data_IF_866031092690
#
_entry.id   IF_866031092690
#
_cell.length_a   1.000
_cell.length_b   1.000
_cell.length_c   1.000
_cell.angle_alpha   90.00
_cell.angle_beta   90.00
_cell.angle_gamma   90.00
#
_symmetry.space_group_name_H-M   'P 1'
#
loop_
_entity.id
_entity.type
_entity.pdbx_description
1 polymer ?
#
# COMPACT_ATOMS: atom_id res chain seq x y z
N UNK A 1 -20.53 14.79 22.51
CA UNK A 1 -19.93 13.61 22.32
C UNK A 1 -20.07 13.41 20.64
N UNK A 2 -18.75 13.85 19.87
CA UNK A 2 -18.50 14.00 18.61
C UNK A 2 -18.30 12.54 17.93
N UNK A 3 -19.11 12.58 17.00
CA UNK A 3 -18.42 11.63 16.31
C UNK A 3 -17.47 11.42 15.49
N UNK A 4 -16.45 10.40 15.24
CA UNK A 4 -14.90 10.42 14.25
C UNK A 4 -15.54 10.42 13.20
N UNK A 5 -16.00 11.13 11.88
CA UNK A 5 -16.03 11.05 10.73
C UNK A 5 -14.66 11.53 10.26
N UNK A 6 -13.98 10.68 9.60
CA UNK A 6 -13.00 11.24 8.26
C UNK A 6 -12.66 9.74 7.53
N UNK A 7 -14.00 9.49 7.15
CA UNK A 7 -14.24 8.38 5.70
C UNK A 7 -13.86 9.66 4.54
N UNK A 8 -12.74 9.86 4.22
CA UNK A 8 -12.36 10.32 2.92
C UNK A 8 -12.77 9.19 1.86
N UNK A 9 -13.59 8.94 1.31
CA UNK A 9 -13.87 8.30 0.07
C UNK A 9 -13.74 9.57 -0.73
N UNK A 10 -12.77 9.01 -1.57
CA UNK A 10 -12.41 10.19 -2.79
C UNK A 10 -13.15 9.23 -3.83
N UNK A 11 -14.53 9.41 -4.22
CA UNK A 11 -15.14 9.48 -5.32
C UNK A 11 -15.10 10.18 -6.46
N UNK A 12 -13.74 9.74 -7.05
CA UNK A 12 -13.76 10.29 -8.14
C UNK A 12 -12.71 12.07 -8.38
N UNK A 13 -12.49 12.18 -9.45
CA UNK A 13 -11.50 13.54 -9.24
C UNK A 13 -9.70 13.88 -8.40
N UNK A 14 -9.19 14.04 -9.37
CA UNK A 14 -7.74 14.57 -9.30
C UNK A 14 -7.20 14.68 -7.93
N UNK A 15 -6.92 13.27 -6.99
CA UNK A 15 -5.93 13.77 -5.98
C UNK A 15 -4.66 14.56 -5.83
N UNK A 16 -4.79 15.97 -6.63
CA UNK A 16 -3.93 17.02 -6.41
C UNK A 16 -4.06 17.65 -4.73
N UNK A 17 -4.82 17.00 -3.99
CA UNK A 17 -5.12 17.35 -2.50
C UNK A 17 -4.33 17.44 -1.53
N UNK A 18 -3.64 16.06 -1.67
CA UNK A 18 -2.73 15.29 -0.34
C UNK A 18 -1.51 16.21 -0.47
N UNK A 19 -0.86 17.12 -1.00
CA UNK A 19 0.70 17.16 -1.02
C UNK A 19 0.57 17.74 0.32
N UNK A 20 0.04 18.49 1.27
CA UNK A 20 0.15 18.51 2.78
C UNK A 20 -1.06 18.95 3.58
N UNK A 21 -1.23 17.40 3.88
CA UNK A 21 -2.60 17.38 4.90
C UNK A 21 -1.79 17.17 6.39
N UNK A 22 -2.14 17.13 7.10
CA UNK A 22 -1.81 16.37 8.59
C UNK A 22 -2.87 15.92 9.28
N UNK A 23 -3.12 14.42 9.67
CA UNK A 23 -4.11 13.84 10.17
C UNK A 23 -4.15 13.09 11.68
N UNK A 24 -3.91 13.97 12.06
CA UNK A 24 -2.92 13.12 14.03
C UNK A 24 -4.28 11.99 14.64
N UNK A 25 -5.21 12.05 13.83
CA UNK A 25 -6.15 11.19 14.35
C UNK A 25 -6.72 9.83 13.77
N UNK A 26 -6.18 10.19 12.65
CA UNK A 26 -6.32 9.01 11.48
C UNK A 26 -5.74 7.90 11.73
N UNK A 27 -6.78 6.44 12.20
CA UNK A 27 -5.94 5.36 12.24
C UNK A 27 -6.14 4.52 11.53
N UNK A 28 -6.83 4.84 10.60
CA UNK A 28 -7.52 3.48 9.14
C UNK A 28 -7.57 4.89 8.04
N UNK A 29 -6.54 4.16 7.06
CA UNK A 29 -6.57 5.11 5.61
C UNK A 29 -6.77 4.23 4.40
N UNK A 30 -7.96 4.06 3.97
CA UNK A 30 -8.24 3.48 3.09
C UNK A 30 -8.57 4.01 1.33
N UNK A 31 -7.46 3.85 0.21
CA UNK A 31 -8.03 4.13 -1.10
C UNK A 31 -8.20 3.18 -1.72
N UNK A 32 -9.44 3.17 -1.89
CA UNK A 32 -10.47 2.30 -2.90
C UNK A 32 -10.86 2.93 -4.60
N UNK A 33 -10.25 1.87 -5.83
CA UNK A 33 -10.84 2.57 -7.11
C UNK A 33 -10.28 3.98 -7.33
N UNK A 34 -9.01 4.61 -7.15
CA UNK A 34 -9.14 5.65 -7.41
C UNK A 34 -8.12 5.35 -8.81
N UNK A 35 -8.23 6.19 -9.67
CA UNK A 35 -7.27 6.44 -10.58
C UNK A 35 -6.04 7.87 -10.37
N UNK A 36 -5.08 7.56 -10.79
CA UNK A 36 -4.03 7.94 -10.24
C UNK A 36 -3.32 9.05 -11.48
N UNK A 37 -3.48 10.47 -11.50
CA UNK A 37 -3.16 11.56 -12.64
C UNK A 37 -2.14 12.50 -12.81
N UNK A 38 -1.20 12.55 -12.90
CA UNK A 38 0.11 13.17 -12.98
C UNK A 38 0.66 13.48 -11.34
N UNK A 39 0.96 12.34 -10.86
CA UNK A 39 1.13 12.25 -9.33
C UNK A 39 2.30 11.59 -8.93
N UNK A 40 3.30 12.24 -8.98
CA UNK A 40 4.55 11.71 -8.68
C UNK A 40 4.92 11.01 -7.20
N UNK A 41 4.26 11.52 -6.06
CA UNK A 41 4.57 11.39 -4.72
C UNK A 41 3.75 11.35 -4.42
N UNK A 42 2.77 10.71 -3.22
CA UNK A 42 2.04 10.92 -2.27
C UNK A 42 2.28 10.78 -0.86
N UNK A 43 2.33 12.08 -0.03
CA UNK A 43 2.66 11.79 1.09
C UNK A 43 1.83 11.84 2.35
N UNK A 44 1.47 10.93 3.07
CA UNK A 44 0.16 10.91 4.38
C UNK A 44 1.30 11.27 5.46
N UNK A 45 0.78 12.46 5.96
CA UNK A 45 1.45 12.87 7.62
C UNK A 45 0.31 12.66 8.53
N UNK A 46 0.13 11.29 9.04
CA UNK A 46 -0.86 10.38 10.01
C UNK A 46 0.04 9.63 11.29
N UNK A 47 0.23 10.59 12.32
CA UNK A 47 0.70 10.00 13.33
C UNK A 47 0.09 8.77 13.68
N UNK A 48 -1.12 8.81 14.41
CA UNK A 48 -1.86 7.30 14.21
C UNK A 48 -1.96 6.28 13.87
N UNK A 49 -1.80 6.39 12.37
CA UNK A 49 -1.94 6.08 11.63
C UNK A 49 -2.17 4.01 12.03
N UNK A 50 -2.60 3.06 11.85
CA UNK A 50 -2.22 1.76 12.39
C UNK A 50 -2.48 1.02 10.83
N UNK A 51 -3.78 1.22 9.88
CA UNK A 51 -4.10 0.69 9.02
C UNK A 51 -3.96 1.22 7.62
N UNK A 52 -3.18 0.66 7.00
CA UNK A 52 -3.64 1.15 5.59
C UNK A 52 -3.50 0.27 4.28
N UNK A 53 -4.95 0.70 3.83
CA UNK A 53 -5.21 -0.02 2.45
C UNK A 53 -5.56 0.73 1.20
N UNK A 54 -4.92 0.12 0.03
CA UNK A 54 -5.04 -0.10 -1.12
C UNK A 54 -5.56 -1.25 -1.98
N UNK A 55 -6.82 -0.74 -3.13
CA UNK A 55 -7.45 -1.32 -3.35
C UNK A 55 -7.95 -1.42 -4.55
N UNK A 56 -7.78 -1.91 -5.89
CA UNK A 56 -8.20 -1.71 -7.32
C UNK A 56 -7.51 0.01 -7.46
N UNK A 57 -6.68 -0.01 -6.98
CA UNK A 57 -6.56 1.60 -7.80
C UNK A 57 -5.51 1.49 -8.98
N UNK A 58 -5.24 2.23 -10.01
CA UNK A 58 -4.55 1.80 -10.81
C UNK A 58 -3.94 4.00 -11.30
N UNK A 59 -2.50 3.49 -11.96
CA UNK A 59 -2.18 5.00 -12.70
C UNK A 59 -2.67 4.91 -13.65
N UNK A 60 -2.50 6.71 -14.49
CA UNK A 60 -2.33 7.01 -15.31
C UNK A 60 -1.44 6.70 -16.58
N UNK A 61 -1.13 6.78 -17.63
CA UNK A 61 0.12 6.66 -18.22
C UNK A 61 1.12 7.55 -18.09
N UNK A 62 2.88 7.11 -17.41
CA UNK A 62 3.80 8.47 -17.17
C UNK A 62 3.92 8.46 -15.50
N UNK A 63 2.82 7.77 -15.12
CA UNK A 63 2.84 8.18 -13.42
C UNK A 63 3.14 6.52 -12.74
N UNK A 64 3.96 5.58 -13.48
CA UNK A 64 4.84 4.48 -12.83
C UNK A 64 5.26 4.30 -11.91
N UNK A 65 6.15 5.44 -11.64
CA UNK A 65 7.04 5.87 -10.47
C UNK A 65 6.16 6.75 -9.23
N UNK A 66 5.00 6.66 -9.18
CA UNK A 66 4.65 7.35 -7.91
C UNK A 66 4.95 6.79 -6.84
N UNK A 67 5.57 7.26 -5.74
CA UNK A 67 5.94 7.00 -4.48
C UNK A 67 4.81 7.15 -3.52
N UNK A 68 5.08 6.05 -2.81
CA UNK A 68 3.91 6.66 -1.62
C UNK A 68 4.25 6.78 0.05
N UNK A 69 4.44 7.07 0.28
CA UNK A 69 5.18 7.85 1.90
C UNK A 69 4.04 8.31 3.07
N UNK A 70 4.79 7.37 3.78
CA UNK A 70 3.47 7.67 5.31
C UNK A 70 4.77 8.01 6.62
N UNK A 71 4.23 9.37 6.61
CA UNK A 71 4.42 10.18 7.38
C UNK A 71 4.58 10.29 8.90
N UNK A 72 5.24 9.81 10.17
CA UNK A 72 5.06 10.38 11.32
C UNK A 72 4.08 8.76 11.94
N UNK A 73 3.43 8.18 10.91
CA UNK A 73 2.50 7.00 11.23
C UNK A 73 3.69 5.55 11.50
N UNK A 74 4.44 5.85 11.03
CA UNK A 74 5.82 4.91 11.16
C UNK A 74 5.74 3.81 12.39
N UNK A 75 5.69 4.41 13.57
CA UNK A 75 5.96 3.12 14.72
C UNK A 75 4.24 1.99 15.11
N UNK A 76 3.08 2.85 14.63
CA UNK A 76 1.67 2.18 14.70
C UNK A 76 1.59 1.63 13.71
N UNK A 77 1.72 1.78 12.34
CA UNK A 77 1.19 1.00 11.29
C UNK A 77 1.70 -0.86 11.07
N UNK A 78 0.74 -1.43 12.00
CA UNK A 78 0.71 -2.51 12.17
C UNK A 78 0.13 -3.48 11.03
N UNK A 79 -0.75 -3.21 10.46
CA UNK A 79 -1.58 -3.54 9.12
C UNK A 79 -1.74 -2.91 7.58
N UNK A 80 -1.03 -3.76 6.44
CA UNK A 80 -0.94 -2.96 5.55
C UNK A 80 -1.79 -4.14 4.45
N UNK A 81 -2.62 -3.67 3.73
CA UNK A 81 -3.60 -4.60 2.66
C UNK A 81 -3.16 -3.75 1.15
N UNK A 82 -2.48 -4.40 0.71
CA UNK A 82 -2.53 -4.39 -0.99
C UNK A 82 -3.11 -5.22 -1.87
N UNK A 83 -4.48 -4.75 -2.33
CA UNK A 83 -5.29 -5.26 -3.20
C UNK A 83 -5.24 -4.67 -4.50
N UNK A 84 -3.96 -4.43 -5.32
CA UNK A 84 -3.87 -3.67 -6.10
C UNK A 84 -2.37 -3.84 -7.07
N UNK A 85 -2.49 -3.61 -8.61
CA UNK A 85 -1.46 -4.01 -9.18
C UNK A 85 -0.57 -3.58 -8.98
N UNK A 86 -1.17 -1.87 -8.78
CA UNK A 86 0.51 -0.95 -8.81
C UNK A 86 0.65 -0.38 -7.75
N UNK A 87 1.64 0.19 -7.64
CA UNK A 87 2.57 1.04 -6.97
C UNK A 87 3.31 -0.24 -5.39
N UNK A 88 3.16 -0.98 -5.58
CA UNK A 88 2.82 -1.80 -4.11
C UNK A 88 5.41 -1.53 -4.11
N UNK A 89 5.37 -2.06 -5.02
CA UNK A 89 7.15 -1.71 -5.25
C UNK A 89 7.27 -0.47 -5.11
N UNK A 90 7.04 0.89 -4.94
CA UNK A 90 7.33 2.20 -4.86
C UNK A 90 6.61 2.44 -2.97
N UNK A 91 5.99 1.77 -2.62
CA UNK A 91 5.14 2.09 -1.51
C UNK A 91 6.67 1.75 -0.38
N UNK A 92 6.93 3.32 0.17
CA UNK A 92 8.18 3.42 1.22
C UNK A 92 7.40 3.17 2.80
N UNK A 93 7.63 1.82 3.08
CA UNK A 93 7.62 1.79 4.85
C UNK A 93 8.56 2.72 5.23
N UNK A 94 7.95 2.72 6.70
CA UNK A 94 9.64 3.38 7.62
C UNK A 94 9.71 2.61 8.15
N UNK A 95 11.80 2.75 8.37
CA UNK A 95 11.91 2.04 9.45
C UNK A 95 12.61 2.67 10.57
N UNK A 96 12.77 1.31 11.53
CA UNK A 96 12.33 0.06 11.32
C UNK A 96 10.16 0.17 11.34
N UNK A 97 9.87 -1.00 10.57
CA UNK A 97 8.61 -1.01 10.57
C UNK A 97 8.19 -1.72 11.56
N UNK A 98 6.57 -1.49 11.90
CA UNK A 98 5.86 -2.37 12.77
C UNK A 98 4.83 -2.90 12.42
N UNK A 99 5.02 -2.88 10.81
CA UNK A 99 3.83 -3.86 10.18
C UNK A 99 3.87 -5.52 10.63
N UNK A 100 3.21 -6.19 11.19
CA UNK A 100 2.87 -7.32 11.65
C UNK A 100 1.58 -8.28 10.83
N UNK A 101 0.74 -7.52 10.08
CA UNK A 101 0.17 -8.29 9.53
C UNK A 101 0.08 -7.65 8.44
N UNK A 102 -0.08 -8.59 6.78
CA UNK A 102 0.32 -7.83 5.31
C UNK A 102 -0.86 -8.56 4.70
N UNK A 103 -1.69 -8.47 4.08
CA UNK A 103 -2.74 -8.47 3.24
C UNK A 103 -2.59 -8.18 1.49
N UNK A 104 -2.21 -9.31 0.85
CA UNK A 104 -1.74 -8.89 -0.71
C UNK A 104 -2.29 -9.95 -1.48
N UNK A 105 -2.96 -9.03 -2.53
CA UNK A 105 -3.93 -9.62 -2.88
C UNK A 105 -4.12 -9.19 -4.48
N UNK A 106 -3.84 -10.02 -5.43
CA UNK A 106 -4.24 -9.71 -7.29
C UNK A 106 -5.69 -9.40 -7.41
N UNK A 107 -6.32 -8.35 -8.33
CA UNK A 107 -6.97 -8.09 -8.57
C UNK A 107 -7.25 -7.81 -9.94
N UNK A 108 -6.75 -9.15 -11.07
CA UNK A 108 -7.38 -9.11 -12.78
C UNK A 108 -6.03 -10.02 -12.99
N UNK A 109 -7.10 -11.28 -13.73
CA UNK A 109 -6.64 -12.50 -14.52
C UNK A 109 -5.69 -11.74 -15.45
N UNK A 110 -5.57 -10.71 -16.27
CA UNK A 110 -5.37 -10.34 -17.59
C UNK A 110 -3.44 -9.55 -17.73
N UNK A 111 -3.37 -8.79 -16.78
CA UNK A 111 -2.17 -8.52 -17.06
C UNK A 111 -1.11 -8.38 -16.13
N UNK A 112 0.23 -8.05 -16.01
CA UNK A 112 1.27 -8.04 -15.21
C UNK A 112 1.47 -8.26 -13.98
N UNK A 113 1.38 -9.49 -13.86
CA UNK A 113 1.13 -10.64 -12.57
C UNK A 113 2.62 -9.98 -11.87
N UNK A 114 3.34 -10.26 -12.57
CA UNK A 114 5.58 -9.80 -12.27
C UNK A 114 5.13 -8.94 -11.33
N UNK A 115 5.30 -7.53 -11.95
CA UNK A 115 5.07 -6.33 -11.33
C UNK A 115 4.25 -6.49 -9.84
N UNK A 116 3.36 -6.78 -9.17
CA UNK A 116 2.91 -6.89 -8.36
C UNK A 116 3.46 -7.49 -7.38
N UNK A 117 3.87 -9.06 -8.07
CA UNK A 117 5.01 -9.71 -6.75
C UNK A 117 6.08 -9.35 -7.07
N UNK A 118 6.44 -8.18 -7.69
CA UNK A 118 8.11 -7.98 -7.15
C UNK A 118 7.71 -7.00 -6.22
N UNK A 119 6.47 -5.81 -6.26
CA UNK A 119 6.34 -5.18 -4.96
C UNK A 119 6.27 -6.00 -3.80
N UNK A 120 5.35 -6.89 -3.81
CA UNK A 120 5.03 -7.99 -2.89
C UNK A 120 6.67 -8.64 -2.28
N UNK A 121 7.49 -9.00 -3.03
CA UNK A 121 8.75 -9.32 -2.41
C UNK A 121 9.27 -8.58 -1.68
N UNK A 122 10.00 -7.29 -1.98
CA UNK A 122 10.32 -5.96 -1.85
C UNK A 122 9.40 -5.40 -0.59
N UNK A 123 8.29 -5.47 -0.24
CA UNK A 123 7.34 -5.14 0.72
C UNK A 123 8.14 -6.37 2.17
N UNK A 124 7.50 -7.58 1.69
CA UNK A 124 8.18 -8.77 2.75
C UNK A 124 9.43 -8.97 3.22
N UNK A 125 10.45 -8.32 2.49
CA UNK A 125 11.64 -8.12 2.56
C UNK A 125 11.88 -6.74 4.26
N UNK A 126 11.14 -5.82 3.54
CA UNK A 126 11.24 -4.53 4.37
C UNK A 126 10.52 -4.46 5.56
N UNK A 127 9.48 -5.93 6.12
CA UNK A 127 9.32 -5.86 7.33
C UNK A 127 9.52 -6.95 7.90
N UNK A 128 10.41 -7.03 8.94
CA UNK A 128 10.71 -8.11 9.77
C UNK A 128 9.79 -9.20 10.61
N UNK A 129 9.04 -8.32 11.10
CA UNK A 129 7.96 -8.49 12.27
C UNK A 129 6.74 -9.08 11.65
N UNK A 130 6.39 -9.42 10.61
CA UNK A 130 4.55 -10.42 10.25
C UNK A 130 4.84 -11.53 10.98
N UNK A 131 3.67 -11.21 11.77
CA UNK A 131 3.27 -12.67 12.57
C UNK A 131 1.75 -13.68 11.67
N UNK A 132 1.36 -12.41 10.60
CA UNK A 132 0.25 -12.71 9.95
C UNK A 132 0.39 -12.19 8.29
N UNK A 133 0.27 -13.34 7.23
CA UNK A 133 0.57 -12.97 5.65
C UNK A 133 -0.59 -13.49 5.46
N UNK A 134 -1.69 -12.83 4.59
CA UNK A 134 -2.51 -13.32 3.12
C UNK A 134 -2.00 -12.90 2.01
N UNK A 135 -2.45 -14.48 1.40
CA UNK A 135 -1.53 -14.23 -0.04
C UNK A 135 -2.59 -14.59 -1.09
N UNK A 136 -3.48 -13.97 -1.99
CA UNK A 136 -4.31 -14.51 -3.05
C UNK A 136 -3.47 -15.66 -3.65
N UNK A 137 -4.14 -16.34 -4.58
CA UNK A 137 -3.56 -17.84 -5.37
C UNK A 137 -2.09 -17.17 -6.23
N UNK A 138 -2.83 -16.39 -6.71
CA UNK A 138 -1.92 -15.53 -7.99
C UNK A 138 -0.72 -14.90 -6.94
N UNK A 139 -0.72 -14.31 -6.17
CA UNK A 139 0.36 -13.35 -5.69
C UNK A 139 1.69 -15.16 -5.01
N UNK A 140 0.55 -15.90 -4.24
CA UNK A 140 1.75 -17.32 -3.97
C UNK A 140 2.53 -18.17 -5.47
N UNK A 141 1.67 -17.60 -6.57
CA UNK A 141 2.39 -18.07 -7.55
C UNK A 141 3.24 -17.61 -8.10
N UNK A 142 3.45 -16.01 -8.19
CA UNK A 142 4.23 -15.60 -8.73
C UNK A 142 5.72 -14.71 -7.75
N UNK A 143 5.47 -14.89 -6.20
CA UNK A 143 6.39 -15.09 -5.30
C UNK A 143 7.30 -16.51 -5.05
N UNK A 144 6.38 -17.52 -5.61
CA UNK A 144 7.72 -18.41 -5.31
C UNK A 144 7.82 -19.38 -6.96
N UNK A 145 6.93 -18.86 -7.91
CA UNK A 145 8.04 -19.48 -9.24
C UNK A 145 8.77 -18.41 -9.84
N UNK A 146 9.07 -17.28 -9.12
CA UNK A 146 10.03 -16.62 -9.63
C UNK A 146 11.16 -17.00 -8.36
N UNK A 147 12.56 -16.84 -9.18
CA UNK A 147 13.49 -17.65 -8.40
C UNK A 147 14.17 -16.64 -7.20
N UNK A 148 13.48 -15.59 -6.82
CA UNK A 148 13.04 -15.45 -5.38
C UNK A 148 12.88 -16.12 -4.36
N UNK A 149 13.01 -17.25 -4.65
CA UNK A 149 12.45 -18.34 -3.39
C UNK A 149 13.67 -18.31 -2.62
N UNK A 150 14.73 -17.88 -2.18
CA UNK A 150 15.72 -17.58 -1.17
C UNK A 150 14.87 -16.25 0.00
N UNK A 151 13.96 -16.34 -0.11
CA UNK A 151 13.07 -15.27 1.12
C UNK A 151 12.69 -16.29 2.14
N UNK A 152 14.13 -16.67 3.17
CA UNK A 152 13.79 -17.49 4.17
C UNK A 152 13.10 -16.70 4.87
N UNK A 153 11.42 -17.05 5.25
CA UNK A 153 11.18 -16.19 6.20
C UNK A 153 11.28 -16.35 7.51
#
# INVERSE_FOLDING_TARGET
MARPQCLIILHTWNMLFLQRSSFPALHTFCIRRCTWMGINVIKIEAPSLSIFEVCRCRYGKGDESCEIQILGGAPNLSHVKWASKDFLENFVLPTPSSVSKAVLDHFNVLEDLWVAGVGAVKLLLLVSNITRLELSIDMVEVIFSSSLGSIRL
#
